data_IF_821374644418
#
_entry.id   IF_821374644418
#
_cell.length_a   1.000
_cell.length_b   1.000
_cell.length_c   1.000
_cell.angle_alpha   90.00
_cell.angle_beta   90.00
_cell.angle_gamma   90.00
#
_symmetry.space_group_name_H-M   'P 1'
#
loop_
_entity.id
_entity.type
_entity.pdbx_description
1 polymer ?
#
# COMPACT_ATOMS: atom_id res chain seq x y z
N UNK A 1 33.38 -43.95 42.51
CA UNK A 1 31.86 -44.25 43.26
C UNK A 1 30.92 -43.09 43.20
N UNK A 2 30.30 -42.98 41.89
CA UNK A 2 28.52 -42.60 41.35
C UNK A 2 28.92 -40.56 41.74
N UNK A 3 29.23 -40.23 39.94
CA UNK A 3 28.30 -39.33 39.38
C UNK A 3 27.04 -39.65 39.76
N UNK A 4 25.90 -38.33 39.59
CA UNK A 4 24.98 -38.06 39.49
C UNK A 4 24.19 -37.18 39.09
N UNK A 5 23.82 -37.79 37.62
CA UNK A 5 22.86 -37.13 36.89
C UNK A 5 22.22 -35.05 37.31
N UNK A 6 22.15 -34.37 35.72
CA UNK A 6 21.62 -34.99 35.01
C UNK A 6 21.73 -34.23 33.65
N UNK A 7 21.57 -34.41 32.68
CA UNK A 7 21.52 -33.70 31.65
C UNK A 7 20.38 -33.05 31.19
N UNK A 8 19.83 -31.97 30.98
CA UNK A 8 18.79 -31.46 30.64
C UNK A 8 18.89 -30.93 29.30
N UNK A 9 18.99 -32.03 28.54
CA UNK A 9 19.08 -31.97 26.90
C UNK A 9 17.77 -31.41 26.31
N UNK A 10 17.37 -30.09 26.80
CA UNK A 10 16.11 -29.37 26.28
C UNK A 10 16.58 -29.38 24.66
N UNK A 11 15.80 -30.78 24.22
CA UNK A 11 15.47 -30.77 22.32
C UNK A 11 14.79 -29.04 22.29
N UNK A 12 15.89 -28.11 21.50
CA UNK A 12 15.31 -27.46 20.61
C UNK A 12 14.30 -28.04 20.02
N UNK A 13 12.88 -27.43 19.41
CA UNK A 13 12.14 -27.85 19.00
C UNK A 13 12.21 -26.95 17.75
N UNK A 14 12.83 -27.56 17.07
CA UNK A 14 13.15 -27.03 15.38
C UNK A 14 11.60 -26.68 15.02
N UNK A 15 11.26 -25.63 15.13
CA UNK A 15 9.49 -25.44 14.99
C UNK A 15 10.15 -25.44 13.16
N UNK A 16 8.97 -26.02 12.77
CA UNK A 16 8.57 -26.32 11.57
C UNK A 16 8.35 -25.24 10.73
N UNK A 17 9.19 -25.05 9.08
CA UNK A 17 8.53 -24.20 8.63
C UNK A 17 7.48 -24.17 7.59
N UNK A 18 6.81 -23.37 8.14
CA UNK A 18 5.50 -23.18 7.17
C UNK A 18 4.05 -23.24 8.06
N UNK A 19 3.77 -22.13 8.99
CA UNK A 19 2.69 -21.88 9.31
C UNK A 19 2.02 -20.30 8.35
N UNK A 20 2.25 -19.94 7.69
CA UNK A 20 1.58 -19.33 6.17
C UNK A 20 0.24 -19.77 6.12
N UNK A 21 -0.52 -18.61 5.64
CA UNK A 21 -2.05 -19.29 5.85
C UNK A 21 -2.85 -20.09 4.53
N UNK A 22 -3.17 -21.08 5.17
CA UNK A 22 -4.05 -21.81 4.12
C UNK A 22 -3.58 -22.46 3.04
N UNK A 23 -4.71 -22.22 2.09
CA UNK A 23 -4.45 -22.55 0.32
C UNK A 23 -3.76 -21.43 -0.17
N UNK A 24 -4.07 -21.08 -1.56
CA UNK A 24 -3.53 -20.28 -2.94
C UNK A 24 -4.14 -18.91 -2.48
N UNK A 25 -5.62 -18.57 -2.11
CA UNK A 25 -5.96 -17.96 -1.95
C UNK A 25 -5.81 -17.25 -0.59
N UNK A 26 -5.56 -17.42 0.47
CA UNK A 26 -5.69 -17.30 1.44
C UNK A 26 -4.44 -16.43 1.61
N UNK A 27 -3.09 -17.30 1.02
CA UNK A 27 -1.78 -17.09 0.64
C UNK A 27 -1.79 -15.41 -0.08
N UNK A 28 -2.58 -15.24 -0.91
CA UNK A 28 -2.79 -14.13 -1.55
C UNK A 28 -3.50 -12.74 -0.64
N UNK A 29 -4.75 -13.18 0.14
CA UNK A 29 -4.96 -12.46 1.04
C UNK A 29 -4.38 -11.61 1.86
N UNK A 30 -3.83 -12.81 2.67
CA UNK A 30 -2.70 -12.07 3.37
C UNK A 30 -1.56 -11.43 2.54
N UNK A 31 -1.08 -11.47 1.55
CA UNK A 31 -0.23 -10.47 0.77
C UNK A 31 -0.76 -9.00 0.57
N UNK A 32 -2.23 -9.20 0.44
CA UNK A 32 -2.56 -8.42 0.10
C UNK A 32 -2.69 -6.87 1.63
N UNK A 33 -3.18 -7.69 2.02
CA UNK A 33 -2.86 -7.01 3.54
C UNK A 33 -4.26 -6.09 4.23
N UNK A 34 -5.37 -6.79 4.02
CA UNK A 34 -6.79 -6.08 4.19
C UNK A 34 -7.07 -5.11 5.43
N UNK A 35 -6.31 -5.68 6.11
CA UNK A 35 -6.37 -4.42 7.50
C UNK A 35 -5.66 -3.45 7.14
N UNK A 36 -4.96 -2.79 6.49
CA UNK A 36 -4.04 -1.62 6.29
C UNK A 36 -5.46 -1.13 4.59
N UNK A 37 -6.18 -1.51 4.35
CA UNK A 37 -6.84 -1.22 3.61
C UNK A 37 -7.53 0.23 3.71
N UNK A 38 -8.45 0.40 4.77
CA UNK A 38 -8.98 1.71 5.39
C UNK A 38 -8.41 3.35 5.59
N UNK A 39 -7.10 2.84 5.14
CA UNK A 39 -6.23 3.94 4.92
C UNK A 39 -6.26 4.39 3.68
N UNK A 40 -6.43 3.83 2.48
CA UNK A 40 -6.68 3.77 1.21
C UNK A 40 -8.19 4.24 0.99
N UNK A 41 -9.12 3.38 1.36
CA UNK A 41 -11.07 3.17 1.21
C UNK A 41 -11.30 4.92 1.83
N UNK A 42 -10.97 5.34 3.32
CA UNK A 42 -11.64 6.37 3.53
C UNK A 42 -11.20 7.96 2.81
N UNK A 43 -9.94 8.02 2.24
CA UNK A 43 -9.85 9.15 1.13
C UNK A 43 -9.94 8.71 0.36
N UNK A 44 -10.73 7.16 -0.41
CA UNK A 44 -11.17 7.11 -1.76
C UNK A 44 -12.62 7.91 -1.49
N UNK A 45 -12.81 7.25 -0.79
CA UNK A 45 -15.04 7.46 -0.12
C UNK A 45 -15.04 9.12 0.09
N UNK A 46 -14.15 10.20 0.87
CA UNK A 46 -13.79 11.47 0.70
C UNK A 46 -13.63 11.87 -0.81
N UNK A 47 -13.24 11.47 -1.31
CA UNK A 47 -12.92 12.32 -2.86
C UNK A 47 -13.92 11.69 -3.44
N UNK A 48 -15.00 10.95 -3.19
CA UNK A 48 -16.21 10.61 -4.28
C UNK A 48 -17.12 11.03 -3.29
N UNK A 49 -16.96 11.51 -2.17
CA UNK A 49 -17.71 12.38 -1.65
C UNK A 49 -18.25 14.27 -2.12
N UNK A 50 -16.48 14.60 -2.14
CA UNK A 50 -15.95 15.86 -2.54
C UNK A 50 -16.27 16.36 -4.21
N UNK A 51 -16.79 14.93 -4.62
CA UNK A 51 -17.34 14.60 -6.33
C UNK A 51 -18.95 15.39 -6.35
N UNK A 52 -19.76 14.47 -5.21
CA UNK A 52 -20.81 14.26 -4.90
C UNK A 52 -20.59 16.36 -5.11
N UNK A 53 -20.72 16.90 -3.73
CA UNK A 53 -20.38 18.00 -2.86
C UNK A 53 -20.41 18.82 -4.05
N UNK A 54 -19.30 18.71 -5.33
CA UNK A 54 -19.02 19.50 -6.17
C UNK A 54 -19.92 20.10 -7.50
N UNK A 55 -20.69 19.00 -7.63
CA UNK A 55 -22.37 18.74 -8.59
C UNK A 55 -23.40 18.77 -8.52
N UNK A 56 -23.34 18.39 -6.75
CA UNK A 56 -24.79 18.12 -6.54
C UNK A 56 -25.55 17.04 -7.20
N UNK A 57 -24.42 15.91 -7.29
CA UNK A 57 -24.99 14.57 -8.06
C UNK A 57 -24.48 13.83 -8.11
N UNK A 58 -25.02 12.63 -7.56
CA UNK A 58 -24.74 10.76 -7.65
C UNK A 58 -24.67 10.21 -9.06
N UNK A 59 -23.96 9.53 -8.90
CA UNK A 59 -23.58 8.69 -10.57
C UNK A 59 -23.25 7.35 -10.04
N UNK A 60 -23.64 5.97 -10.44
CA UNK A 60 -22.82 4.75 -10.25
C UNK A 60 -21.43 4.57 -10.91
N UNK A 61 -21.53 4.91 -12.28
CA UNK A 61 -20.38 4.63 -13.22
C UNK A 61 -18.79 5.31 -12.72
N UNK A 62 -19.15 6.30 -12.01
CA UNK A 62 -17.47 7.30 -11.65
C UNK A 62 -17.57 6.54 -10.06
N UNK A 63 -18.24 6.01 -9.34
CA UNK A 63 -18.30 5.23 -8.25
C UNK A 63 -17.14 3.98 -8.26
N UNK A 64 -17.63 3.36 -9.27
CA UNK A 64 -16.87 1.70 -9.96
C UNK A 64 -15.69 2.08 -10.71
N UNK A 65 -15.28 3.11 -11.31
CA UNK A 65 -13.95 3.57 -11.78
C UNK A 65 -13.13 4.14 -10.24
N UNK A 66 -13.75 4.32 -9.53
CA UNK A 66 -12.89 5.16 -8.17
C UNK A 66 -12.65 3.81 -7.12
N UNK A 67 -13.81 2.96 -7.08
CA UNK A 67 -13.64 1.95 -6.07
C UNK A 67 -12.68 0.75 -7.07
N UNK A 68 -12.55 0.23 -8.38
CA UNK A 68 -11.71 -0.38 -9.01
C UNK A 68 -10.14 -0.01 -9.22
N UNK A 69 -9.82 1.52 -9.03
CA UNK A 69 -8.57 2.34 -9.18
C UNK A 69 -8.03 2.01 -7.87
N UNK A 70 -8.90 2.53 -6.79
CA UNK A 70 -8.54 2.09 -5.48
C UNK A 70 -8.13 0.91 -5.36
N UNK A 71 -8.86 -0.11 -5.67
CA UNK A 71 -8.55 -1.64 -4.74
C UNK A 71 -7.36 -1.84 -5.89
N UNK A 72 -7.51 -2.13 -6.92
CA UNK A 72 -6.33 -2.24 -7.98
C UNK A 72 -4.88 -1.60 -7.79
N UNK A 73 -4.66 -0.06 -7.04
CA UNK A 73 -3.90 0.84 -6.97
C UNK A 73 -2.98 0.35 -5.71
N UNK A 74 -4.26 -0.20 -4.58
CA UNK A 74 -3.75 -0.42 -3.41
C UNK A 74 -2.89 -1.93 -3.46
N UNK A 75 -3.64 -2.49 -4.27
CA UNK A 75 -3.25 -4.28 -4.62
C UNK A 75 -1.61 -3.60 -4.76
N UNK A 76 -1.11 -2.86 -5.91
CA UNK A 76 0.08 -2.72 -6.37
C UNK A 76 0.82 -2.10 -5.43
N UNK A 77 0.14 -1.13 -4.58
CA UNK A 77 1.10 -0.44 -3.41
C UNK A 77 1.59 -1.66 -2.75
N UNK A 78 0.97 -2.62 -2.22
CA UNK A 78 1.33 -3.15 -0.75
C UNK A 78 2.36 -4.54 -1.86
N UNK A 79 2.20 -4.91 -2.82
CA UNK A 79 3.08 -5.91 -3.61
C UNK A 79 4.32 -5.35 -3.72
N UNK A 80 4.11 -4.01 -4.35
CA UNK A 80 5.65 -3.57 -5.21
C UNK A 80 6.48 -2.91 -3.79
N UNK A 81 5.73 -2.38 -2.87
CA UNK A 81 6.15 -2.36 -1.45
C UNK A 81 7.08 -4.13 -1.08
N UNK A 82 6.03 -4.66 -0.98
CA UNK A 82 6.75 -5.84 -0.47
C UNK A 82 7.71 -6.75 -0.71
N UNK A 83 7.88 -6.20 -1.96
CA UNK A 83 8.93 -6.95 -3.58
C UNK A 83 10.20 -5.63 -3.11
N UNK A 84 9.97 -4.70 -2.80
CA UNK A 84 11.01 -3.65 -3.05
C UNK A 84 11.78 -3.81 -1.59
N UNK A 85 10.93 -3.96 -0.37
CA UNK A 85 11.69 -4.38 0.59
C UNK A 85 12.11 -6.03 1.24
N UNK A 86 11.56 -6.43 0.42
CA UNK A 86 11.85 -8.37 0.29
C UNK A 86 13.65 -8.41 1.51
N UNK A 87 14.77 -7.63 0.63
CA UNK A 87 16.27 -7.74 1.04
C UNK A 87 16.22 -7.17 2.91
N UNK A 88 15.47 -6.10 2.82
CA UNK A 88 15.61 -5.33 4.19
C UNK A 88 14.68 -6.49 5.16
N UNK A 89 13.95 -6.58 4.70
CA UNK A 89 12.91 -7.47 5.46
C UNK A 89 13.53 -9.01 5.85
N UNK A 90 14.48 -9.48 4.99
CA UNK A 90 15.06 -11.12 4.93
C UNK A 90 16.72 -10.03 6.57
N UNK A 91 17.29 -9.45 5.99
CA UNK A 91 18.13 -8.99 6.77
C UNK A 91 17.02 -8.86 8.17
N UNK A 92 16.19 -8.06 8.57
CA UNK A 92 15.75 -7.78 9.62
C UNK A 92 15.13 -9.06 10.27
N UNK A 93 14.48 -9.87 9.63
CA UNK A 93 14.11 -11.64 9.88
C UNK A 93 15.55 -12.38 10.78
N UNK A 94 16.67 -12.39 9.99
CA UNK A 94 17.50 -13.18 10.38
C UNK A 94 18.80 -12.24 11.93
N UNK A 95 18.28 -11.05 11.42
CA UNK A 95 18.77 -10.38 12.93
C UNK A 95 17.29 -10.27 14.52
N UNK A 96 16.54 -10.53 14.05
CA UNK A 96 15.38 -10.78 15.19
C UNK A 96 14.64 -11.60 14.89
N UNK A 97 14.57 -12.68 15.05
CA UNK A 97 13.85 -14.60 14.38
C UNK A 97 12.77 -14.59 15.11
N UNK A 98 12.35 -14.11 16.57
CA UNK A 98 11.50 -13.95 16.89
C UNK A 98 10.59 -12.74 17.21
N UNK A 99 10.90 -11.76 16.40
CA UNK A 99 10.50 -10.33 16.48
C UNK A 99 9.51 -10.10 15.28
N UNK A 100 8.59 -8.94 15.37
CA UNK A 100 7.98 -9.15 13.90
C UNK A 100 6.85 -9.30 13.40
N UNK A 101 6.17 -8.95 12.77
CA UNK A 101 4.60 -9.59 11.86
C UNK A 101 5.30 -10.31 11.13
N UNK A 102 4.46 -11.79 10.26
CA UNK A 102 5.14 -12.37 9.26
C UNK A 102 4.97 -11.59 8.33
N UNK A 103 5.68 -11.57 7.40
CA UNK A 103 6.25 -10.91 5.88
C UNK A 103 5.87 -11.89 5.29
N UNK A 104 5.79 -11.21 3.33
CA UNK A 104 5.27 -12.22 2.60
C UNK A 104 6.17 -12.84 2.13
N UNK A 105 7.41 -12.88 1.84
CA UNK A 105 8.28 -12.98 0.66
C UNK A 105 9.23 -13.74 1.76
N UNK A 106 10.14 -13.18 2.42
CA UNK A 106 11.11 -13.61 3.96
C UNK A 106 10.26 -15.21 4.51
N UNK A 107 9.46 -15.36 4.86
CA UNK A 107 8.35 -16.04 5.54
C UNK A 107 7.66 -17.51 4.63
N UNK A 108 8.13 -17.25 3.06
CA UNK A 108 7.92 -17.83 2.46
C UNK A 108 6.14 -18.14 2.18
N UNK A 109 5.25 -17.30 2.78
CA UNK A 109 3.85 -16.90 1.90
C UNK A 109 3.99 -16.59 0.49
N UNK A 110 4.78 -15.70 -0.25
CA UNK A 110 4.71 -15.88 -1.74
C UNK A 110 6.48 -15.78 -2.10
N UNK A 111 6.15 -16.61 -3.36
CA UNK A 111 7.60 -15.97 -3.58
C UNK A 111 7.61 -14.76 -4.24
N UNK A 112 8.98 -14.59 -4.43
CA UNK A 112 9.50 -13.13 -4.81
C UNK A 112 8.93 -12.63 -6.52
N UNK A 113 9.09 -14.36 -7.11
CA UNK A 113 8.45 -13.35 -8.69
C UNK A 113 6.83 -13.24 -8.78
N UNK A 114 6.17 -14.20 -7.85
CA UNK A 114 5.12 -13.97 -8.09
C UNK A 114 4.64 -12.89 -7.34
N UNK A 115 5.17 -12.20 -6.23
CA UNK A 115 4.80 -10.94 -5.87
C UNK A 115 5.10 -10.07 -6.77
N UNK A 116 6.14 -9.79 -7.26
CA UNK A 116 6.54 -8.66 -8.87
C UNK A 116 5.65 -8.70 -9.68
N UNK A 117 5.24 -9.96 -10.49
CA UNK A 117 4.22 -9.99 -11.14
C UNK A 117 2.69 -9.81 -10.84
N UNK A 118 2.63 -10.68 -9.68
CA UNK A 118 1.17 -9.56 -8.85
C UNK A 118 1.38 -7.87 -8.85
N UNK A 119 1.98 -7.70 -8.80
CA UNK A 119 2.31 -6.17 -8.37
C UNK A 119 2.24 -5.12 -9.81
N UNK A 120 2.69 -6.01 -10.79
CA UNK A 120 2.35 -5.40 -12.16
C UNK A 120 1.24 -5.56 -12.74
N UNK A 121 0.90 -7.06 -12.76
CA UNK A 121 -0.84 -7.43 -13.20
C UNK A 121 -1.44 -6.09 -12.75
N UNK A 122 -1.11 -5.97 -11.01
CA UNK A 122 -2.34 -5.19 -10.63
C UNK A 122 -2.27 -3.38 -10.79
N UNK A 123 -0.94 -3.11 -11.54
CA UNK A 123 -0.17 -2.03 -12.10
C UNK A 123 -1.14 -1.88 -13.39
N UNK A 124 -1.42 -2.67 -14.05
CA UNK A 124 -1.64 -2.86 -15.64
C UNK A 124 -3.33 -2.79 -15.31
N UNK A 125 -4.01 -3.20 -14.34
CA UNK A 125 -5.27 -3.13 -13.93
C UNK A 125 -5.60 -1.62 -13.58
N UNK A 126 -5.00 -1.15 -12.93
CA UNK A 126 -5.19 0.46 -11.97
C UNK A 126 -4.71 1.22 -13.62
N UNK A 127 -3.69 1.33 -14.60
CA UNK A 127 -4.01 1.93 -15.08
C UNK A 127 -4.67 1.68 -16.43
N UNK A 128 -5.35 0.66 -16.70
CA UNK A 128 -6.54 0.37 -17.55
C UNK A 128 -7.75 1.27 -17.20
N UNK A 129 -7.65 0.84 -15.93
CA UNK A 129 -9.24 1.82 -15.08
C UNK A 129 -9.25 2.99 -15.27
N UNK A 130 -8.10 3.48 -15.23
CA UNK A 130 -7.89 4.86 -15.08
C UNK A 130 -8.05 5.56 -16.81
N UNK A 131 -7.61 4.56 -17.57
CA UNK A 131 -7.23 4.93 -19.25
C UNK A 131 -9.00 4.53 -19.80
N UNK A 132 -9.59 3.38 -19.49
CA UNK A 132 -10.97 3.31 -19.92
C UNK A 132 -11.78 4.15 -19.04
N UNK A 133 -12.02 4.35 -17.72
CA UNK A 133 -12.65 5.26 -17.25
C UNK A 133 -12.42 6.84 -17.24
N UNK A 134 -11.35 7.07 -18.35
CA UNK A 134 -11.10 8.56 -18.68
C UNK A 134 -12.13 8.70 -20.15
N UNK A 135 -12.19 7.43 -20.68
CA UNK A 135 -13.20 7.14 -22.05
C UNK A 135 -14.18 7.22 -21.73
N UNK A 136 -14.84 6.39 -20.64
CA UNK A 136 -15.85 5.91 -20.73
C UNK A 136 -16.51 7.16 -19.91
N UNK A 137 -16.49 7.79 -19.32
CA UNK A 137 -16.61 9.03 -18.15
C UNK A 137 -16.44 10.49 -19.22
N UNK A 138 -15.84 10.46 -20.42
CA UNK A 138 -15.49 11.34 -21.00
C UNK A 138 -14.87 12.64 -20.07
N UNK A 139 -14.33 11.89 -19.35
CA UNK A 139 -12.88 12.91 -18.25
C UNK A 139 -11.83 12.61 -18.54
N UNK A 140 -10.95 13.20 -19.26
CA UNK A 140 -9.61 12.94 -20.16
C UNK A 140 -8.30 12.84 -18.89
N UNK A 141 -8.86 14.03 -17.91
CA UNK A 141 -8.32 14.64 -16.06
C UNK A 141 -7.66 13.10 -15.53
N UNK A 142 -8.56 11.72 -15.98
CA UNK A 142 -8.54 10.49 -15.10
C UNK A 142 -7.78 9.96 -14.84
N UNK A 143 -7.24 9.59 -17.10
CA UNK A 143 -6.08 8.86 -17.29
C UNK A 143 -4.81 9.71 -16.62
N UNK A 144 -4.47 10.64 -16.51
CA UNK A 144 -3.28 11.62 -15.96
C UNK A 144 -2.92 11.62 -14.61
N UNK A 145 -3.99 11.82 -14.11
CA UNK A 145 -4.16 11.39 -12.47
C UNK A 145 -3.50 10.39 -12.59
N UNK A 146 -4.19 9.31 -12.83
CA UNK A 146 -4.26 7.43 -12.28
C UNK A 146 -2.71 7.39 -12.67
N UNK A 147 -2.35 7.77 -14.22
CA UNK A 147 -1.20 7.24 -14.30
C UNK A 147 -0.22 7.93 -13.86
N UNK A 148 -0.10 9.05 -13.84
CA UNK A 148 1.09 10.03 -12.49
C UNK A 148 0.98 9.77 -10.80
N UNK A 149 -0.16 9.26 -10.30
CA UNK A 149 -0.53 8.06 -9.35
C UNK A 149 0.42 6.99 -9.19
N UNK A 150 -0.20 6.32 -10.02
CA UNK A 150 0.79 5.01 -10.32
C UNK A 150 2.17 5.14 -10.80
N UNK A 151 2.74 6.40 -10.98
CA UNK A 151 4.10 6.51 -11.57
C UNK A 151 4.76 7.19 -10.27
N UNK A 152 4.14 8.47 -9.37
CA UNK A 152 4.43 8.62 -8.15
C UNK A 152 4.84 7.26 -7.26
N UNK A 153 3.42 6.51 -7.16
CA UNK A 153 4.11 5.43 -6.00
C UNK A 153 5.23 4.02 -6.45
N UNK A 154 5.15 3.96 -7.60
CA UNK A 154 6.54 3.24 -8.39
C UNK A 154 7.82 4.03 -8.04
N UNK A 155 7.84 5.62 -8.11
CA UNK A 155 8.97 5.79 -7.64
C UNK A 155 9.33 6.12 -6.09
N UNK A 156 7.83 5.66 -5.58
CA UNK A 156 8.28 5.73 -3.84
C UNK A 156 8.92 4.13 -3.64
N UNK A 157 8.43 3.14 -4.02
CA UNK A 157 8.77 1.81 -3.42
C UNK A 157 10.21 1.73 -4.38
N UNK A 158 10.10 1.27 -5.95
CA UNK A 158 10.81 1.22 -6.64
C UNK A 158 12.24 1.50 -7.18
N UNK A 159 12.80 0.93 -7.65
CA UNK A 159 14.35 1.43 -8.46
C UNK A 159 13.92 2.25 -10.06
N UNK A 160 14.89 3.10 -10.24
CA UNK A 160 15.73 4.07 -9.51
C UNK A 160 15.42 4.80 -8.31
N UNK A 161 14.75 5.54 -8.23
CA UNK A 161 14.44 6.02 -7.15
C UNK A 161 14.05 6.50 -6.17
N UNK A 162 13.09 4.67 -5.75
CA UNK A 162 13.06 4.55 -4.17
C UNK A 162 13.32 5.82 -2.93
N UNK A 163 12.30 6.58 -3.05
CA UNK A 163 12.43 7.73 -2.17
C UNK A 163 11.72 7.43 -0.95
N UNK A 164 10.83 6.57 -0.66
CA UNK A 164 11.12 5.81 0.58
C UNK A 164 12.17 5.61 1.40
N UNK A 165 13.66 5.54 0.74
CA UNK A 165 14.79 4.92 1.34
C UNK A 165 15.80 6.17 1.54
N UNK A 166 15.14 7.42 0.86
CA UNK A 166 16.44 8.28 0.85
C UNK A 166 15.23 9.59 1.74
N UNK A 167 14.55 9.29 2.78
CA UNK A 167 14.16 10.38 3.22
C UNK A 167 12.95 10.99 2.58
N UNK A 168 11.95 11.26 3.35
CA UNK A 168 10.38 12.00 2.70
C UNK A 168 9.56 10.87 2.25
N UNK A 169 9.53 9.71 2.34
CA UNK A 169 8.51 8.81 2.40
C UNK A 169 7.36 9.00 2.95
N UNK A 170 7.55 9.68 4.19
CA UNK A 170 6.01 10.22 4.85
C UNK A 170 5.44 11.18 3.91
N UNK A 171 6.15 12.45 3.53
CA UNK A 171 5.67 12.99 2.84
C UNK A 171 4.99 12.63 0.94
N UNK A 172 5.54 11.85 0.68
CA UNK A 172 5.21 11.17 -0.40
C UNK A 172 3.62 10.25 -0.08
N UNK A 173 3.70 9.32 0.84
CA UNK A 173 2.76 8.89 1.69
C UNK A 173 1.21 9.71 1.63
N UNK A 174 1.61 10.92 2.60
CA UNK A 174 0.79 12.17 2.66
C UNK A 174 0.53 12.90 1.31
N UNK A 175 1.03 12.27 0.39
CA UNK A 175 0.46 13.24 -1.17
C UNK A 175 -0.38 11.97 -1.74
N UNK A 176 0.26 11.07 -1.28
CA UNK A 176 -0.82 9.99 -2.38
C UNK A 176 -2.20 9.52 -1.62
N UNK A 177 -2.39 9.42 -0.45
CA UNK A 177 -3.54 9.34 0.12
C UNK A 177 -4.22 10.58 0.71
N UNK A 178 -3.42 11.39 1.18
CA UNK A 178 -3.70 12.77 1.02
C UNK A 178 -4.33 13.82 -0.09
N UNK A 179 -4.01 13.50 -1.08
CA UNK A 179 -3.95 14.67 -2.56
C UNK A 179 -4.44 13.42 -3.42
N UNK A 180 -3.83 12.79 -3.92
CA UNK A 180 -3.35 12.06 -4.90
C UNK A 180 -5.05 11.29 -5.33
N UNK A 181 -4.86 10.26 -4.15
CA UNK A 181 -6.44 8.53 -4.29
C UNK A 181 -7.86 9.76 -4.13
N UNK A 182 -7.51 11.05 -3.32
CA UNK A 182 -8.81 11.68 -3.19
C UNK A 182 -9.43 12.55 -3.73
N UNK A 183 -8.42 12.64 -4.61
CA UNK A 183 -8.51 13.67 -5.70
C UNK A 183 -9.44 12.94 -7.39
N UNK A 184 -8.08 11.83 -7.18
CA UNK A 184 -8.60 10.87 -8.32
C UNK A 184 -10.29 10.93 -8.48
N UNK A 185 -10.84 10.16 -7.32
CA UNK A 185 -11.92 9.59 -7.04
C UNK A 185 -13.32 11.20 -6.75
N UNK A 186 -12.37 12.16 -6.57
CA UNK A 186 -13.51 13.71 -6.76
C UNK A 186 -13.39 14.08 -8.26
N UNK A 187 -12.27 13.59 -9.09
CA UNK A 187 -12.67 13.95 -10.20
C UNK A 187 -13.53 12.75 -11.19
N UNK A 188 -13.32 11.10 -10.61
CA UNK A 188 -14.17 10.44 -11.08
C UNK A 188 -15.82 10.98 -10.91
N UNK A 189 -15.99 11.66 -9.94
CA UNK A 189 -17.30 11.69 -9.67
C UNK A 189 -17.82 13.01 -9.93
N UNK A 190 -17.16 14.15 -10.07
CA UNK A 190 -17.18 15.69 -10.81
C UNK A 190 -16.80 16.05 -12.01
N UNK A 191 -16.54 15.07 -12.50
CA UNK A 191 -16.10 15.31 -13.89
C UNK A 191 -14.43 16.05 -14.02
N UNK A 192 -13.77 17.07 -12.83
CA UNK A 192 -13.45 18.45 -13.14
C UNK A 192 -12.01 18.31 -12.32
N UNK A 193 -10.84 18.52 -12.50
CA UNK A 193 -9.73 18.65 -11.55
C UNK A 193 -9.83 19.94 -10.94
N UNK A 194 -10.75 20.91 -11.13
CA UNK A 194 -10.86 22.09 -10.97
C UNK A 194 -12.00 22.11 -9.89
N UNK A 195 -12.02 20.74 -8.95
CA UNK A 195 -13.24 20.71 -8.12
C UNK A 195 -13.22 21.35 -6.87
N UNK A 196 -13.86 22.75 -6.45
CA UNK A 196 -14.05 23.18 -5.53
C UNK A 196 -13.78 22.68 -4.16
N UNK A 197 -14.43 21.74 -3.74
CA UNK A 197 -14.71 21.06 -2.59
C UNK A 197 -13.71 20.52 -1.84
N UNK A 198 -12.79 19.78 -3.37
CA UNK A 198 -11.62 19.33 -3.06
C UNK A 198 -10.24 20.56 -3.08
N UNK A 199 -10.38 21.69 -3.26
CA UNK A 199 -9.23 22.18 -3.32
C UNK A 199 -9.67 22.99 -1.60
N UNK A 200 -10.92 23.08 -1.53
CA UNK A 200 -10.97 23.63 0.65
C UNK A 200 -10.16 22.32 1.23
N UNK A 201 -10.95 20.94 1.23
CA UNK A 201 -10.42 19.74 1.66
C UNK A 201 -9.52 19.58 1.73
N UNK A 202 -8.73 19.04 0.39
CA UNK A 202 -7.94 18.70 0.51
C UNK A 202 -6.24 18.91 1.18
N UNK A 203 -6.19 20.27 1.22
CA UNK A 203 -4.71 20.93 2.05
C UNK A 203 -5.22 20.38 3.45
N UNK A 204 -6.31 20.62 4.24
CA UNK A 204 -6.39 20.12 5.42
C UNK A 204 -6.33 18.73 6.25
N UNK A 205 -7.24 17.80 4.76
CA UNK A 205 -7.13 16.75 4.97
C UNK A 205 -5.40 15.45 4.53
N UNK A 206 -4.44 16.47 4.02
CA UNK A 206 -3.07 15.95 3.32
C UNK A 206 -2.48 16.24 5.00
N UNK A 207 -2.67 17.70 6.17
CA UNK A 207 -2.17 17.73 6.71
C UNK A 207 -2.34 16.40 8.03
N UNK A 208 -3.49 16.11 7.55
CA UNK A 208 -3.97 15.09 8.90
C UNK A 208 -3.44 13.47 8.28
N UNK A 209 -3.26 13.57 6.73
CA UNK A 209 -2.99 12.28 6.33
C UNK A 209 -0.79 12.82 6.76
N UNK A 210 -0.37 13.83 6.56
CA UNK A 210 1.00 13.83 7.12
C UNK A 210 1.34 13.36 8.48
N UNK A 211 0.10 13.88 9.63
CA UNK A 211 0.35 13.85 10.96
C UNK A 211 0.48 12.09 11.34
N UNK A 212 -0.17 11.39 10.21
CA UNK A 212 -0.62 10.15 10.64
C UNK A 212 0.60 9.33 9.96
N UNK A 213 1.28 9.94 8.68
CA UNK A 213 2.50 9.15 8.72
C UNK A 213 3.49 8.99 9.57
N UNK A 214 3.51 10.48 9.93
CA UNK A 214 4.64 10.76 10.81
C UNK A 214 4.45 10.35 11.91
N UNK A 215 2.88 10.03 12.68
CA UNK A 215 3.21 9.22 13.85
C UNK A 215 3.01 7.47 13.49
N UNK A 216 3.05 6.97 12.56
CA UNK A 216 3.84 6.06 12.04
C UNK A 216 5.50 5.68 11.79
N UNK A 217 5.31 6.42 11.47
CA UNK A 217 7.02 6.35 11.28
C UNK A 217 7.77 6.63 12.61
N UNK A 218 7.16 7.26 13.32
CA UNK A 218 8.23 7.57 14.98
C UNK A 218 7.67 6.15 15.48
N UNK A 219 6.34 5.87 15.57
CA UNK A 219 6.38 4.07 16.04
C UNK A 219 7.54 2.91 15.41
N UNK A 220 7.56 3.16 14.12
CA UNK A 220 8.67 2.63 13.56
C UNK A 220 10.19 2.60 13.65
N UNK A 221 10.34 3.93 14.46
CA UNK A 221 11.96 4.40 14.24
C UNK A 221 12.74 3.52 14.61
N UNK A 222 12.80 2.97 15.90
CA UNK A 222 14.00 1.93 16.87
C UNK A 222 13.79 0.78 16.08
N UNK A 223 12.94 0.49 14.88
CA UNK A 223 13.08 -1.14 13.89
C UNK A 223 13.87 -0.81 12.91
N UNK A 224 13.45 0.27 12.20
CA UNK A 224 14.10 1.01 11.17
C UNK A 224 15.71 1.51 11.30
N UNK A 225 15.61 1.99 12.12
CA UNK A 225 17.47 2.42 12.98
C UNK A 225 17.78 1.24 12.77
N UNK A 226 17.28 0.12 13.56
CA UNK A 226 18.16 -1.23 13.71
C UNK A 226 18.60 -1.77 12.09
N UNK A 227 17.27 -1.64 11.63
CA UNK A 227 17.40 -2.48 10.01
C UNK A 227 18.03 -1.70 9.06
N UNK A 228 18.75 -0.28 9.21
CA UNK A 228 19.05 0.59 7.78
C UNK A 228 18.33 1.63 7.21
N UNK A 229 17.49 1.76 8.09
CA UNK A 229 16.20 2.88 7.29
C UNK A 229 16.59 4.04 8.56
#
# INVERSE_FOLDING_TARGET
MSDPLGEATGAVTSKAPGNGPGGVLSRWVFALKPQSWPKLLVPAALGQALGVAHTERWSWPPLIVGVLFTVFGGAFIVLANDWADQEVDRLKRDMFPAAGSPKTIPDGVLGERSVAKGAAVAAGFAASVAVLGALWLSVASLAWLGLGGIAVFAAYSLPPLRLNYRGGGEFLEAFGVGVVLPLFNAVAQGGSPANWAAAMALPGFSCLALASALASGLSDEESDRAGGK
#
